data_IF_713409671194
#
_entry.id   IF_713409671194
#
_cell.length_a   1.000
_cell.length_b   1.000
_cell.length_c   1.000
_cell.angle_alpha   90.00
_cell.angle_beta   90.00
_cell.angle_gamma   90.00
#
_symmetry.space_group_name_H-M   'P 1'
#
loop_
_entity.id
_entity.type
_entity.pdbx_description
1 polymer ?
#
# COMPACT_ATOMS: atom_id res chain seq x y z
N UNK A 1 22.35 -25.17 1.21
CA UNK A 1 23.22 -23.60 1.87
C UNK A 1 22.97 -22.57 1.44
N UNK A 2 22.20 -21.65 2.24
CA UNK A 2 21.39 -20.36 1.26
C UNK A 2 22.54 -19.35 1.49
N UNK A 3 23.52 -19.39 0.59
CA UNK A 3 24.69 -18.52 0.47
C UNK A 3 24.06 -16.94 1.28
N UNK A 4 25.30 -16.69 1.50
CA UNK A 4 24.91 -15.76 2.67
C UNK A 4 24.82 -13.79 1.82
N UNK A 5 24.71 -14.07 0.20
CA UNK A 5 24.99 -13.07 -0.75
C UNK A 5 23.17 -12.77 -1.34
N UNK A 6 22.38 -13.72 -0.90
CA UNK A 6 20.49 -12.70 -1.26
C UNK A 6 20.05 -12.25 -0.25
N UNK A 7 19.56 -11.30 -0.56
CA UNK A 7 18.48 -10.30 0.58
C UNK A 7 17.13 -10.86 0.69
N UNK A 8 17.01 -11.21 2.04
CA UNK A 8 15.94 -11.54 2.44
C UNK A 8 14.52 -9.88 2.60
N UNK A 9 13.60 -9.90 2.10
CA UNK A 9 12.61 -8.85 2.04
C UNK A 9 11.18 -9.45 2.94
N UNK A 10 11.15 -9.10 3.66
CA UNK A 10 9.55 -9.13 4.36
C UNK A 10 8.52 -7.57 3.80
N UNK A 11 7.67 -8.02 3.22
CA UNK A 11 6.77 -7.01 3.01
C UNK A 11 4.97 -7.44 3.38
N UNK A 12 4.70 -6.69 4.23
CA UNK A 12 3.06 -6.60 5.23
C UNK A 12 2.50 -5.51 4.57
N UNK A 13 1.37 -5.42 4.83
CA UNK A 13 0.18 -4.55 4.33
C UNK A 13 -1.39 -4.90 4.85
N UNK A 14 -1.85 -3.65 5.16
CA UNK A 14 -2.92 -3.50 6.09
C UNK A 14 -3.89 -2.57 5.86
N UNK A 15 -5.11 -2.76 5.15
CA UNK A 15 -6.47 -1.50 5.09
C UNK A 15 -6.58 -1.76 6.47
N UNK A 16 -6.21 -0.39 7.88
CA UNK A 16 -7.21 -0.67 8.70
C UNK A 16 -8.32 0.47 8.94
N UNK A 17 -9.10 0.56 8.04
CA UNK A 17 -10.44 0.91 7.93
C UNK A 17 -10.77 2.12 8.96
N UNK A 18 -9.96 3.21 8.62
CA UNK A 18 -9.94 4.36 9.37
C UNK A 18 -9.77 4.73 10.93
N UNK A 19 -9.53 3.35 11.74
CA UNK A 19 -9.32 3.21 13.34
C UNK A 19 -8.31 4.27 13.67
N UNK A 20 -7.23 4.78 12.90
CA UNK A 20 -6.20 5.60 13.76
C UNK A 20 -5.56 4.76 14.89
N UNK A 21 -5.33 5.69 15.76
CA UNK A 21 -4.12 4.43 16.52
C UNK A 21 -4.86 3.03 16.98
N UNK A 22 -6.24 2.55 17.08
CA UNK A 22 -6.95 1.66 17.43
C UNK A 22 -6.84 0.56 16.19
N UNK A 23 -6.35 1.04 15.28
CA UNK A 23 -6.13 -0.14 14.09
C UNK A 23 -5.40 -0.93 13.50
N UNK A 24 -4.42 -1.24 14.99
CA UNK A 24 -3.59 -2.31 14.96
C UNK A 24 -4.20 -2.73 16.51
N UNK A 25 -3.92 -4.37 16.71
CA UNK A 25 -3.21 -4.90 17.99
C UNK A 25 -2.61 -4.52 18.26
N UNK A 26 -2.44 -4.43 19.71
CA UNK A 26 -1.31 -4.33 20.50
C UNK A 26 0.17 -5.25 20.40
N UNK A 27 -0.64 -6.24 19.85
CA UNK A 27 0.69 -7.67 19.70
C UNK A 27 1.10 -7.61 18.22
N UNK A 28 1.75 -7.42 17.45
CA UNK A 28 2.11 -7.40 16.15
C UNK A 28 2.76 -8.98 15.68
N UNK A 29 3.11 -10.07 16.61
CA UNK A 29 3.82 -11.05 16.20
C UNK A 29 3.37 -11.75 15.28
N UNK A 30 1.83 -11.86 15.27
CA UNK A 30 1.56 -13.04 14.06
C UNK A 30 1.88 -12.23 12.73
N UNK A 31 1.49 -10.98 12.45
CA UNK A 31 2.00 -10.22 11.25
C UNK A 31 3.44 -10.47 10.64
N UNK A 32 4.09 -9.57 11.61
CA UNK A 32 5.99 -9.42 11.55
C UNK A 32 6.59 -10.16 12.06
N UNK A 33 6.58 -11.44 12.42
CA UNK A 33 7.15 -12.51 13.04
C UNK A 33 6.85 -13.56 12.30
N UNK A 34 6.83 -13.51 10.72
CA UNK A 34 6.29 -15.38 10.69
C UNK A 34 7.18 -16.22 9.97
N UNK A 35 8.42 -15.79 10.47
CA UNK A 35 10.15 -15.61 10.32
C UNK A 35 10.22 -17.21 11.08
N UNK A 36 9.68 -16.92 12.75
CA UNK A 36 9.40 -18.36 13.04
C UNK A 36 9.14 -19.82 12.40
N UNK A 37 8.43 -19.49 11.71
CA UNK A 37 7.97 -20.56 11.77
C UNK A 37 8.65 -20.56 10.05
N UNK A 38 8.52 -20.13 9.36
CA UNK A 38 9.87 -19.86 8.11
C UNK A 38 11.01 -20.02 7.76
N UNK A 39 11.59 -19.56 8.76
CA UNK A 39 12.89 -19.95 9.03
C UNK A 39 13.27 -21.28 9.37
N UNK A 40 12.50 -22.15 9.72
CA UNK A 40 12.36 -23.24 10.29
C UNK A 40 12.67 -23.91 8.85
N UNK A 41 11.45 -23.79 7.55
CA UNK A 41 11.68 -24.38 6.38
C UNK A 41 12.63 -23.95 5.22
N UNK A 42 13.09 -23.20 5.35
CA UNK A 42 14.51 -22.58 4.55
C UNK A 42 15.75 -22.76 4.84
N UNK A 43 16.18 -22.77 6.26
CA UNK A 43 17.36 -23.15 6.63
C UNK A 43 17.16 -23.75 8.15
N UNK A 44 18.40 -24.37 8.34
CA UNK A 44 18.95 -25.00 9.47
C UNK A 44 19.30 -23.76 10.74
N UNK A 45 19.39 -22.90 10.18
CA UNK A 45 19.32 -21.12 10.89
C UNK A 45 18.22 -20.48 10.70
N UNK A 46 18.09 -20.10 11.67
CA UNK A 46 16.94 -18.83 11.81
C UNK A 46 17.27 -17.86 11.44
N UNK A 47 16.69 -17.13 10.40
CA UNK A 47 17.36 -15.78 9.62
C UNK A 47 16.36 -14.60 9.60
N UNK A 48 16.32 -13.74 10.38
CA UNK A 48 15.49 -12.57 10.04
C UNK A 48 16.11 -11.69 8.68
N UNK A 49 14.69 -10.77 8.67
CA UNK A 49 14.60 -10.45 7.06
C UNK A 49 15.82 -8.89 7.38
N UNK A 50 16.34 -9.25 5.88
CA UNK A 50 17.26 -7.66 5.75
C UNK A 50 16.68 -6.97 5.48
N UNK A 51 15.11 -6.47 5.12
CA UNK A 51 14.63 -5.51 4.55
C UNK A 51 12.96 -5.82 5.47
N UNK A 52 12.39 -4.82 5.84
CA UNK A 52 11.03 -4.48 6.01
C UNK A 52 10.29 -3.43 5.87
N UNK A 53 9.53 -4.15 5.08
CA UNK A 53 8.51 -2.87 4.57
C UNK A 53 6.75 -3.17 5.08
N UNK A 54 6.36 -1.87 5.60
CA UNK A 54 4.83 -2.03 5.95
C UNK A 54 4.28 -1.17 5.56
N UNK A 55 3.10 -0.93 4.69
CA UNK A 55 2.08 -0.49 3.95
C UNK A 55 1.00 -0.62 4.61
N UNK A 56 0.00 0.74 5.13
CA UNK A 56 -1.01 0.97 5.20
C UNK A 56 -1.96 1.75 4.32
N UNK A 57 -3.39 1.14 4.50
CA UNK A 57 -4.66 2.10 3.75
C UNK A 57 -5.29 2.29 5.30
N UNK A 58 -6.25 3.50 4.66
CA UNK A 58 -7.33 3.64 6.17
C UNK A 58 -7.17 3.98 7.09
N UNK A 59 -5.14 4.27 7.15
CA UNK A 59 -4.06 4.38 8.24
C UNK A 59 -5.12 5.30 9.71
N UNK A 60 -6.08 6.70 9.37
CA UNK A 60 -6.71 7.59 9.99
C UNK A 60 -7.93 7.53 9.39
N UNK A 61 -8.52 8.22 10.24
CA UNK A 61 -9.75 9.13 9.63
C UNK A 61 -9.92 10.11 8.62
N UNK A 62 -10.81 10.14 7.69
CA UNK A 62 -10.42 11.40 6.12
C UNK A 62 -10.04 12.26 6.82
N UNK A 63 -11.04 12.91 7.74
CA UNK A 63 -10.55 14.37 7.93
C UNK A 63 -9.35 14.68 8.83
N UNK A 64 -8.85 13.65 9.41
CA UNK A 64 -7.36 13.82 9.75
C UNK A 64 -6.36 13.49 8.88
N UNK A 65 -6.82 12.24 7.83
CA UNK A 65 -5.84 12.03 6.61
C UNK A 65 -5.32 13.27 5.43
N UNK A 66 -6.89 14.05 5.27
CA UNK A 66 -6.92 14.90 4.67
C UNK A 66 -6.42 16.90 5.15
N UNK A 67 -6.69 16.98 6.34
CA UNK A 67 -5.97 17.78 6.78
C UNK A 67 -4.44 17.59 7.56
N UNK A 68 -3.92 16.18 6.79
CA UNK A 68 -2.84 15.39 6.86
C UNK A 68 -1.95 15.73 8.70
N UNK A 69 -3.10 15.85 9.77
CA UNK A 69 -2.62 15.44 11.10
C UNK A 69 -2.42 13.59 10.94
N UNK A 70 -1.63 13.38 10.56
CA UNK A 70 -1.38 11.66 10.10
C UNK A 70 -0.06 11.85 11.19
N UNK A 71 0.70 12.67 12.14
CA UNK A 71 2.70 12.47 12.45
C UNK A 71 2.45 11.65 13.63
N UNK A 72 1.20 11.66 14.18
CA UNK A 72 1.15 10.61 15.99
C UNK A 72 0.93 9.54 15.34
N UNK A 73 -0.27 9.09 14.80
CA UNK A 73 -0.57 8.00 13.87
C UNK A 73 0.99 6.98 13.13
N UNK A 74 1.69 7.90 12.75
CA UNK A 74 2.46 6.89 11.90
C UNK A 74 3.84 7.46 12.67
N UNK A 75 3.92 7.83 13.45
CA UNK A 75 4.63 8.01 14.40
C UNK A 75 4.78 6.61 15.57
N UNK A 76 3.39 6.60 16.16
CA UNK A 76 3.14 5.31 17.10
C UNK A 76 3.53 4.05 16.17
N UNK A 77 2.85 3.89 15.17
CA UNK A 77 3.18 2.82 14.10
C UNK A 77 4.48 2.41 14.19
N UNK A 78 5.40 3.54 13.68
CA UNK A 78 7.05 3.24 13.67
C UNK A 78 7.86 2.51 15.57
N UNK A 79 7.31 3.25 16.32
CA UNK A 79 7.42 2.79 17.27
C UNK A 79 7.16 1.27 17.75
N UNK A 80 5.84 0.86 17.68
CA UNK A 80 4.88 -0.59 17.54
C UNK A 80 5.82 -1.87 16.91
N UNK A 81 6.21 -1.03 15.62
CA UNK A 81 6.09 -1.82 14.41
C UNK A 81 8.00 -2.31 14.90
N UNK A 82 8.81 -1.24 15.10
CA UNK A 82 10.16 -1.39 15.43
C UNK A 82 10.18 -2.48 16.66
N UNK A 83 9.59 -2.24 17.51
CA UNK A 83 9.87 -2.91 19.31
C UNK A 83 9.24 -4.35 18.88
N UNK A 84 8.41 -4.51 18.06
CA UNK A 84 7.62 -6.19 17.98
C UNK A 84 8.90 -6.71 16.49
N UNK A 85 9.80 -5.76 15.78
CA UNK A 85 10.48 -6.53 14.71
C UNK A 85 11.69 -7.25 15.83
N UNK A 86 12.37 -6.03 16.26
CA UNK A 86 13.39 -6.46 17.09
C UNK A 86 13.19 -7.51 18.68
N UNK A 87 12.12 -7.27 19.23
CA UNK A 87 12.00 -7.95 20.06
C UNK A 87 11.45 -9.55 19.90
N UNK A 88 11.32 -10.17 18.52
CA UNK A 88 10.74 -11.27 17.91
C UNK A 88 11.99 -11.50 16.56
N UNK A 89 12.70 -10.97 16.97
CA UNK A 89 14.02 -11.25 15.99
C UNK A 89 14.76 -12.51 16.00
N UNK A 90 14.91 -13.47 15.40
CA UNK A 90 15.30 -14.47 15.43
C UNK A 90 16.78 -14.62 16.62
N UNK A 91 17.67 -13.80 16.34
CA UNK A 91 19.28 -13.63 16.69
C UNK A 91 19.29 -12.49 17.33
N UNK A 92 17.99 -11.62 17.55
CA UNK A 92 17.97 -10.26 18.75
C UNK A 92 18.79 -9.16 17.52
N UNK A 93 18.26 -9.57 16.30
CA UNK A 93 18.77 -8.32 14.90
C UNK A 93 18.06 -7.06 15.43
N UNK A 94 18.76 -6.10 15.03
CA UNK A 94 18.07 -4.49 15.48
C UNK A 94 18.28 -3.87 14.07
N UNK A 95 16.98 -2.94 13.80
CA UNK A 95 16.65 -2.13 12.99
C UNK A 95 16.76 -1.02 12.89
N UNK A 96 16.63 0.19 11.49
CA UNK A 96 16.80 1.12 11.20
C UNK A 96 15.39 1.53 10.63
N UNK A 97 14.81 2.84 10.69
CA UNK A 97 14.04 2.99 9.84
C UNK A 97 14.37 3.70 8.69
N UNK A 98 14.60 3.29 7.16
CA UNK A 98 15.53 3.68 6.39
C UNK A 98 14.51 5.26 6.00
N UNK A 99 12.95 4.89 5.37
CA UNK A 99 12.18 6.35 5.31
C UNK A 99 10.85 5.48 5.50
N UNK A 100 9.84 6.87 6.38
CA UNK A 100 8.03 6.43 6.07
C UNK A 100 7.98 7.95 5.07
N UNK A 101 6.77 7.53 4.46
CA UNK A 101 6.00 8.57 3.73
C UNK A 101 4.82 8.48 4.19
N UNK A 102 3.78 9.23 4.08
CA UNK A 102 2.00 9.21 4.31
C UNK A 102 1.73 10.05 3.39
N UNK A 103 0.82 10.33 2.83
CA UNK A 103 -0.17 10.58 1.83
C UNK A 103 -1.88 10.07 1.86
N UNK A 104 -2.50 11.27 3.00
CA UNK A 104 -4.03 11.61 3.57
C UNK A 104 -3.92 10.05 4.47
N UNK A 105 -4.74 8.81 4.04
CA UNK A 105 -4.74 7.25 4.51
C UNK A 105 -3.51 6.44 4.17
N UNK A 106 -3.11 7.07 2.89
CA UNK A 106 -1.80 5.82 2.45
C UNK A 106 -0.46 6.04 3.20
N UNK A 107 0.15 4.65 3.40
CA UNK A 107 0.94 4.89 4.15
C UNK A 107 2.36 4.04 3.73
N UNK A 108 3.66 4.38 4.06
CA UNK A 108 4.73 3.48 3.83
C UNK A 108 5.94 3.18 4.39
N UNK A 109 5.98 2.54 5.26
CA UNK A 109 7.55 2.18 6.41
C UNK A 109 8.38 1.11 5.96
N UNK A 110 9.62 2.02 5.37
CA UNK A 110 10.71 0.82 5.34
C UNK A 110 12.15 0.65 6.21
N UNK A 111 12.06 -0.74 6.91
CA UNK A 111 13.62 -1.02 7.64
C UNK A 111 14.39 -1.67 7.03
N UNK A 112 15.46 -0.97 7.44
CA UNK A 112 16.42 -2.20 7.21
C UNK A 112 17.16 -2.75 8.30
N UNK A 113 18.21 -4.05 8.38
CA UNK A 113 18.99 -4.64 9.15
C UNK A 113 19.77 -3.56 9.86
N UNK A 114 20.42 -3.19 10.93
CA UNK A 114 21.40 -2.51 11.78
C UNK A 114 22.82 -2.76 11.24
N UNK A 115 23.12 -4.32 11.28
CA UNK A 115 24.49 -4.62 10.82
C UNK A 115 24.43 -4.82 8.95
N UNK A 116 23.65 -4.27 8.46
CA UNK A 116 23.70 -4.16 7.07
C UNK A 116 23.10 -3.21 6.09
N UNK A 117 22.17 -3.28 5.87
CA UNK A 117 21.33 -2.84 4.83
C UNK A 117 21.06 -1.30 5.17
N UNK A 118 20.83 -1.13 6.56
CA UNK A 118 20.55 0.37 7.34
C UNK A 118 21.52 1.14 6.77
N UNK A 119 22.53 0.59 7.00
CA UNK A 119 24.06 1.44 6.95
C UNK A 119 24.39 1.64 6.12
N UNK A 120 23.68 1.18 4.99
CA UNK A 120 24.45 0.83 3.28
C UNK A 120 24.03 1.94 2.55
N UNK A 121 22.68 1.65 2.70
CA UNK A 121 21.54 3.02 1.65
C UNK A 121 22.13 4.01 1.37
N UNK A 122 22.01 4.38 0.06
CA UNK A 122 21.91 5.46 0.13
C UNK A 122 20.58 6.23 -0.79
N UNK A 123 20.89 7.25 -1.44
CA UNK A 123 19.91 8.00 -2.48
C UNK A 123 18.38 7.47 -1.52
N UNK A 124 17.98 7.87 -0.92
CA UNK A 124 16.81 7.75 -0.31
C UNK A 124 15.92 9.23 -0.59
N UNK A 125 14.67 8.28 -1.21
CA UNK A 125 13.88 9.00 -1.78
C UNK A 125 11.89 8.64 -1.59
N UNK A 126 11.60 9.63 -0.98
CA UNK A 126 10.13 9.25 -0.85
C UNK A 126 9.26 10.00 -1.96
N UNK A 127 8.05 9.69 -2.37
CA UNK A 127 6.86 9.94 -3.12
C UNK A 127 5.83 9.82 -2.76
N UNK A 128 4.77 10.59 -3.51
CA UNK A 128 3.38 10.34 -3.19
C UNK A 128 2.52 10.82 -4.58
N UNK A 129 1.30 10.40 -4.96
CA UNK A 129 0.55 10.85 -5.45
C UNK A 129 -1.10 10.31 -5.36
N UNK A 130 -1.78 11.35 -6.05
CA UNK A 130 -3.50 11.02 -5.41
C UNK A 130 -4.27 10.61 -6.87
N UNK A 131 -4.92 9.56 -6.66
CA UNK A 131 -6.01 9.32 -7.75
C UNK A 131 -7.57 9.52 -7.45
N UNK A 132 -7.72 9.95 -6.65
CA UNK A 132 -9.41 10.02 -5.73
C UNK A 132 -9.99 10.97 -6.51
N UNK A 133 -11.06 12.01 -6.63
CA UNK A 133 -11.60 13.29 -7.06
C UNK A 133 -11.01 14.55 -7.56
N UNK A 134 -10.10 14.94 -8.79
CA UNK A 134 -9.20 15.89 -8.57
C UNK A 134 -8.05 15.53 -8.34
N UNK A 135 -7.55 14.51 -8.11
CA UNK A 135 -6.41 13.55 -7.64
C UNK A 135 -6.12 13.76 -5.88
N UNK A 136 -7.18 14.12 -5.96
CA UNK A 136 -7.17 13.89 -3.72
C UNK A 136 -6.22 12.69 -3.48
N UNK A 137 -5.88 12.59 -2.38
CA UNK A 137 -5.18 11.64 -1.81
C UNK A 137 -5.69 10.20 -1.03
N UNK A 138 -7.29 10.73 -0.82
CA UNK A 138 -8.00 9.46 -0.70
C UNK A 138 -7.85 8.00 -0.92
N UNK A 139 -7.97 8.37 -2.24
CA UNK A 139 -6.99 7.19 -3.09
C UNK A 139 -5.85 7.68 -3.65
N UNK A 140 -5.18 6.43 -3.69
CA UNK A 140 -3.37 6.64 -4.80
C UNK A 140 -2.52 5.87 -4.38
N UNK A 141 -1.29 6.32 -4.20
CA UNK A 141 -0.23 5.68 -3.52
C UNK A 141 1.48 6.70 -3.12
N UNK A 142 1.87 6.06 -2.12
CA UNK A 142 3.00 6.30 -1.42
C UNK A 142 4.33 5.89 -2.44
N UNK A 143 5.41 6.36 -2.68
CA UNK A 143 6.33 5.24 -2.65
C UNK A 143 7.80 5.89 -1.55
N UNK A 144 8.66 4.42 -1.72
CA UNK A 144 9.98 4.76 -1.12
C UNK A 144 10.94 4.17 -1.85
N UNK A 145 12.35 4.77 -2.47
CA UNK A 145 13.05 4.64 -3.22
C UNK A 145 14.43 4.68 -2.93
N UNK A 146 15.40 3.84 -2.57
CA UNK A 146 16.54 3.94 -1.99
C UNK A 146 17.88 3.07 -3.13
N UNK A 147 18.63 2.92 -2.63
CA UNK A 147 20.07 2.36 -3.62
C UNK A 147 20.48 1.57 -2.21
N UNK A 148 21.39 0.67 -2.76
CA UNK A 148 22.25 -0.42 -2.11
C UNK A 148 23.30 -0.37 -2.98
N UNK A 149 24.25 0.58 -2.67
CA UNK A 149 25.56 0.06 -3.11
C UNK A 149 26.33 -1.33 -3.63
N UNK A 150 26.57 -1.12 -4.92
CA UNK A 150 27.84 -2.50 -5.14
C UNK A 150 29.35 -2.35 -4.58
N UNK A 151 29.99 -3.48 -4.42
CA UNK A 151 31.27 -3.29 -4.11
C UNK A 151 32.45 -2.88 -5.18
N UNK A 152 33.66 -2.09 -4.67
CA UNK A 152 34.40 -1.74 -5.35
C UNK A 152 33.69 -1.01 -6.34
N UNK A 153 33.14 0.36 -6.33
CA UNK A 153 32.63 1.49 -6.82
C UNK A 153 31.84 0.84 -7.99
N UNK A 154 30.78 -0.62 -8.27
CA UNK A 154 29.87 -0.12 -8.61
C UNK A 154 28.60 0.77 -8.46
N UNK A 155 27.93 0.72 -9.30
CA UNK A 155 26.96 1.44 -9.24
C UNK A 155 25.43 0.94 -8.22
N UNK A 156 25.25 -0.45 -7.67
CA UNK A 156 24.97 -1.22 -7.13
C UNK A 156 23.07 -1.23 -7.66
N UNK A 157 22.26 -1.42 -6.39
CA UNK A 157 20.75 -1.65 -7.08
C UNK A 157 19.92 -0.86 -6.36
N UNK A 158 18.87 -0.34 -6.98
CA UNK A 158 17.74 0.56 -6.97
C UNK A 158 16.46 -0.42 -6.10
N UNK A 159 16.15 -0.14 -5.10
CA UNK A 159 14.71 -0.80 -4.58
C UNK A 159 13.64 0.12 -4.54
N UNK A 160 12.71 -0.01 -4.79
CA UNK A 160 11.39 0.89 -5.01
C UNK A 160 10.25 -0.10 -4.51
N UNK A 161 9.78 0.73 -3.26
CA UNK A 161 8.19 0.01 -2.22
C UNK A 161 7.35 1.19 -2.81
N UNK A 162 6.43 0.43 -3.37
CA UNK A 162 5.20 1.18 -3.44
C UNK A 162 3.88 0.75 -2.77
N UNK A 163 3.30 1.68 -1.95
CA UNK A 163 1.82 1.05 -1.29
C UNK A 163 1.02 1.94 -2.07
N UNK A 164 -0.16 1.78 -2.52
CA UNK A 164 -1.11 2.03 -3.26
C UNK A 164 -2.57 1.50 -2.39
N UNK A 165 -3.50 2.54 -2.67
CA UNK A 165 -4.96 2.00 -2.17
C UNK A 165 -6.18 2.83 -3.35
N UNK A 166 -6.20 1.81 -4.46
CA UNK A 166 -7.25 1.97 -5.60
C UNK A 166 -8.73 2.34 -5.28
N UNK A 167 -9.13 2.42 -6.47
CA UNK A 167 -11.00 2.91 -6.15
C UNK A 167 -11.38 1.66 -6.00
N UNK A 168 -12.09 1.87 -5.07
CA UNK A 168 -13.22 0.14 -4.46
C UNK A 168 -14.39 0.47 -5.20
N UNK A 169 -14.96 -0.90 -4.89
CA UNK A 169 -16.53 -1.15 -5.17
C UNK A 169 -16.30 -2.11 -6.79
N UNK A 170 -17.33 -3.24 -6.95
CA UNK A 170 -16.94 -4.40 -7.38
C UNK A 170 -16.91 -3.50 -9.00
N UNK A 171 -18.23 -2.25 -9.50
CA UNK A 171 -18.43 -2.45 -10.35
C UNK A 171 -17.10 -1.33 -11.24
N UNK A 172 -15.46 -1.09 -10.81
CA UNK A 172 -14.84 -0.23 -10.78
C UNK A 172 -13.71 -0.23 -11.46
N UNK A 173 -13.50 -1.77 -11.90
CA UNK A 173 -12.09 -2.23 -12.63
C UNK A 173 -11.69 -1.10 -13.89
N UNK A 174 -12.85 -0.62 -14.34
CA UNK A 174 -11.91 0.23 -15.44
C UNK A 174 -11.31 1.98 -14.46
N UNK A 175 -11.81 2.10 -13.39
CA UNK A 175 -11.33 2.99 -12.65
C UNK A 175 -9.85 2.59 -12.03
N UNK A 176 -10.03 1.92 -11.73
CA UNK A 176 -8.67 0.58 -10.69
C UNK A 176 -7.28 0.94 -11.76
N UNK A 177 -7.96 0.47 -12.99
CA UNK A 177 -6.61 0.10 -13.96
C UNK A 177 -6.35 2.04 -14.52
N UNK A 178 -6.87 2.87 -14.51
CA UNK A 178 -7.09 3.99 -14.37
C UNK A 178 -6.26 4.70 -13.55
N UNK A 179 -6.44 4.25 -12.30
CA UNK A 179 -5.02 4.74 -11.18
C UNK A 179 -4.00 4.05 -11.14
N UNK A 180 -4.06 2.68 -11.34
CA UNK A 180 -2.71 2.40 -11.60
C UNK A 180 -1.70 2.96 -12.80
N UNK A 181 -2.73 3.48 -13.69
CA UNK A 181 -1.95 3.89 -15.22
C UNK A 181 -1.84 5.42 -14.44
N UNK A 182 -2.33 6.23 -14.00
CA UNK A 182 -1.92 7.44 -13.37
C UNK A 182 -0.61 7.16 -11.99
N UNK A 183 -0.97 6.40 -11.15
CA UNK A 183 0.39 5.77 -10.28
C UNK A 183 1.58 6.33 -11.35
N UNK A 184 1.84 4.99 -12.26
CA UNK A 184 2.89 5.26 -13.16
C UNK A 184 3.49 6.32 -13.35
N UNK A 185 2.73 6.95 -14.17
CA UNK A 185 2.97 8.16 -14.69
C UNK A 185 3.10 9.47 -13.50
N UNK A 186 2.55 9.61 -12.53
CA UNK A 186 2.43 10.41 -11.47
C UNK A 186 3.09 10.27 -10.42
N UNK A 187 3.46 8.90 -9.88
CA UNK A 187 4.50 8.76 -8.69
C UNK A 187 5.82 8.37 -9.32
N UNK A 188 6.34 9.31 -9.82
CA UNK A 188 7.85 10.09 -10.28
C UNK A 188 8.78 10.46 -9.41
N UNK A 189 10.24 9.75 -9.48
CA UNK A 189 11.21 9.97 -8.52
C UNK A 189 12.34 10.80 -9.31
N UNK A 190 13.05 11.64 -9.07
CA UNK A 190 14.54 12.14 -9.43
C UNK A 190 15.01 10.98 -10.56
N UNK A 191 15.90 12.07 -11.54
CA UNK A 191 16.65 11.32 -12.27
C UNK A 191 17.96 9.99 -11.85
N UNK A 192 17.66 9.05 -12.50
CA UNK A 192 18.58 8.23 -11.80
C UNK A 192 20.53 8.81 -12.57
N UNK A 193 20.09 9.45 -13.19
CA UNK A 193 21.59 9.96 -14.23
C UNK A 193 21.83 10.95 -13.98
N UNK A 194 22.82 11.89 -13.61
CA UNK A 194 23.35 12.80 -13.53
C UNK A 194 23.01 14.18 -14.80
N UNK A 195 22.99 13.23 -15.70
CA UNK A 195 23.03 14.13 -17.16
C UNK A 195 21.02 14.47 -17.86
N UNK A 196 20.11 13.71 -16.49
CA UNK A 196 19.34 13.67 -17.07
C UNK A 196 18.23 14.92 -16.53
N UNK A 197 17.28 15.16 -16.65
CA UNK A 197 16.76 16.16 -15.90
C UNK A 197 14.88 15.53 -15.64
N UNK A 198 14.83 13.94 -16.61
CA UNK A 198 13.60 13.68 -16.46
C UNK A 198 13.50 13.06 -15.98
N UNK A 199 12.48 12.99 -14.85
CA UNK A 199 12.10 12.26 -13.51
C UNK A 199 11.96 10.90 -14.15
N UNK A 200 11.62 9.85 -13.15
CA UNK A 200 12.07 8.48 -13.59
C UNK A 200 10.43 7.79 -12.68
N UNK A 201 10.26 7.00 -13.68
CA UNK A 201 8.66 6.25 -13.08
C UNK A 201 9.22 4.75 -12.09
N UNK A 202 8.42 4.36 -11.71
CA UNK A 202 8.45 3.49 -10.46
C UNK A 202 9.31 2.38 -11.02
N UNK A 203 9.43 2.06 -12.36
CA UNK A 203 9.87 0.82 -13.47
C UNK A 203 11.49 1.22 -13.42
N UNK A 204 11.90 2.55 -13.47
CA UNK A 204 13.44 2.55 -13.27
C UNK A 204 14.18 2.42 -12.06
N UNK A 205 13.98 0.76 -11.81
CA UNK A 205 14.69 -0.01 -10.36
C UNK A 205 14.95 -0.97 -10.81
N UNK A 206 15.75 -1.60 -10.02
CA UNK A 206 16.70 -2.64 -10.08
C UNK A 206 15.44 -3.83 -9.36
N UNK A 207 15.04 -3.72 -8.45
CA UNK A 207 13.55 -3.90 -7.76
C UNK A 207 12.65 -3.38 -7.00
N UNK A 208 11.44 -3.53 -7.68
CA UNK A 208 10.10 -3.05 -7.38
C UNK A 208 9.35 -4.14 -6.92
N UNK A 209 8.81 -3.22 -5.37
CA UNK A 209 7.57 -4.21 -4.99
C UNK A 209 6.34 -3.31 -4.88
N UNK A 210 5.49 -3.69 -5.38
CA UNK A 210 3.83 -3.08 -5.68
C UNK A 210 3.56 -3.82 -4.32
N UNK A 211 2.66 -2.92 -3.45
CA UNK A 211 1.98 -3.57 -2.52
C UNK A 211 0.53 -2.91 -1.51
N UNK A 212 -0.70 -3.14 -1.46
CA UNK A 212 -1.56 -2.26 -0.69
C UNK A 212 -2.91 -2.74 -1.27
N UNK A 213 -3.94 -2.66 -0.86
CA UNK A 213 -5.31 -2.60 -0.82
C UNK A 213 -5.39 -2.04 -2.31
N UNK A 214 -5.75 -3.22 -3.00
CA UNK A 214 -5.30 -2.71 -4.80
C UNK A 214 -7.21 -2.96 -5.49
N UNK A 215 -7.99 -3.24 -4.32
CA UNK A 215 -9.28 -3.49 -4.40
C UNK A 215 -9.74 -3.88 -5.51
N UNK A 216 -9.41 -4.88 -6.30
CA UNK A 216 -9.29 -5.60 -7.55
C UNK A 216 -10.37 -7.20 -7.11
N UNK A 217 -11.34 -6.77 -7.51
CA UNK A 217 -12.81 -8.04 -7.03
C UNK A 217 -12.70 -9.33 -7.79
N UNK A 218 -14.07 -10.35 -7.23
CA UNK A 218 -14.14 -11.39 -7.87
C UNK A 218 -15.19 -11.45 -8.84
N UNK A 219 -14.78 -10.94 -10.11
CA UNK A 219 -15.97 -11.11 -11.16
C UNK A 219 -16.13 -12.31 -11.87
N UNK A 220 -16.85 -12.86 -10.94
CA UNK A 220 -17.70 -14.30 -11.28
C UNK A 220 -18.67 -13.91 -11.88
N UNK A 221 -18.98 -14.66 -13.23
CA UNK A 221 -20.50 -14.73 -14.02
C UNK A 221 -21.26 -15.33 -13.05
N UNK A 222 -22.66 -14.20 -13.20
CA UNK A 222 -24.18 -15.10 -12.62
C UNK A 222 -24.14 -16.53 -12.96
N UNK A 223 -23.70 -16.97 -14.21
CA UNK A 223 -24.31 -18.66 -14.61
C UNK A 223 -22.81 -19.68 -13.67
N UNK A 224 -22.54 -19.07 -13.25
CA UNK A 224 -21.32 -19.74 -11.99
C UNK A 224 -22.00 -20.43 -11.22
N UNK A 225 -21.45 -21.92 -10.40
CA UNK A 225 -22.31 -22.05 -8.84
C UNK A 225 -22.08 -21.24 -8.45
N UNK A 226 -20.66 -20.62 -8.09
CA UNK A 226 -20.32 -20.34 -7.18
C UNK A 226 -20.80 -18.79 -7.43
N UNK A 227 -22.16 -18.13 -8.04
CA UNK A 227 -22.18 -16.68 -8.32
C UNK A 227 -22.40 -16.32 -7.06
N UNK A 228 -23.34 -16.93 -6.17
CA UNK A 228 -23.97 -16.64 -5.17
C UNK A 228 -23.99 -17.03 -4.03
N UNK A 229 -22.08 -17.66 -3.57
CA UNK A 229 -21.86 -18.34 -2.43
C UNK A 229 -21.47 -16.75 -1.08
N UNK A 230 -21.09 -15.81 -1.77
CA UNK A 230 -21.31 -14.33 -0.90
C UNK A 230 -22.62 -13.98 -0.13
N UNK A 231 -23.80 -14.59 -0.56
CA UNK A 231 -24.98 -14.23 0.07
C UNK A 231 -25.21 -15.34 0.85
N UNK A 232 -24.22 -16.26 1.13
CA UNK A 232 -24.93 -16.96 2.52
C UNK A 232 -23.67 -16.46 3.47
N UNK A 233 -23.94 -17.15 4.93
CA UNK A 233 -23.13 -16.68 5.59
C UNK A 233 -22.25 -18.03 5.78
N UNK A 234 -22.21 -19.18 5.06
CA UNK A 234 -20.75 -19.79 5.05
C UNK A 234 -20.02 -19.16 3.70
N UNK A 235 -19.76 -18.35 3.34
CA UNK A 235 -18.57 -18.26 2.59
C UNK A 235 -17.11 -18.40 2.91
N UNK A 236 -17.37 -18.39 4.12
CA UNK A 236 -15.92 -18.95 5.06
C UNK A 236 -15.64 -20.10 4.72
N UNK A 237 -16.30 -21.14 4.79
CA UNK A 237 -16.14 -22.24 4.81
C UNK A 237 -16.16 -22.96 3.46
N UNK A 238 -17.22 -22.07 2.53
CA UNK A 238 -16.80 -22.63 1.03
C UNK A 238 -15.63 -22.03 0.14
N UNK A 239 -14.89 -21.11 1.21
CA UNK A 239 -13.42 -20.30 0.38
C UNK A 239 -12.48 -21.75 1.31
N UNK A 240 -12.64 -22.11 2.66
CA UNK A 240 -11.89 -23.26 3.37
C UNK A 240 -11.65 -24.19 1.79
N UNK A 241 -11.70 -24.48 0.83
CA UNK A 241 -11.36 -25.16 0.30
C UNK A 241 -10.53 -24.56 -0.99
N UNK A 242 -9.49 -25.41 -1.39
CA UNK A 242 -8.31 -25.28 -1.96
C UNK A 242 -9.18 -25.01 -3.46
N UNK A 243 -9.26 -26.14 -3.58
CA UNK A 243 -10.12 -26.27 -5.12
C UNK A 243 -10.92 -25.27 -5.77
N UNK A 244 -11.57 -25.06 -4.42
CA UNK A 244 -12.63 -23.50 -4.85
C UNK A 244 -11.90 -22.61 -4.93
N UNK A 245 -11.02 -22.36 -4.46
CA UNK A 245 -9.94 -21.27 -4.64
C UNK A 245 -9.46 -21.08 -5.57
N UNK A 246 -8.83 -22.13 -6.01
CA UNK A 246 -8.05 -22.02 -7.08
C UNK A 246 -9.15 -22.11 -8.54
N UNK A 247 -10.23 -22.42 -8.51
CA UNK A 247 -11.00 -21.93 -9.55
C UNK A 247 -11.54 -20.85 -9.72
N UNK A 248 -11.96 -19.62 -8.20
CA UNK A 248 -11.96 -18.78 -8.10
C UNK A 248 -10.87 -17.81 -8.58
N UNK A 249 -9.91 -18.13 -7.85
CA UNK A 249 -8.87 -17.00 -9.15
C UNK A 249 -8.54 -16.69 -10.66
N UNK A 250 -9.59 -17.57 -11.40
CA UNK A 250 -9.51 -17.30 -12.90
C UNK A 250 -10.84 -16.50 -13.03
N UNK A 251 -11.35 -15.79 -12.00
CA UNK A 251 -12.28 -14.22 -12.18
C UNK A 251 -11.72 -13.70 -11.26
N UNK A 252 -10.85 -13.32 -10.94
CA UNK A 252 -10.04 -12.53 -9.79
C UNK A 252 -9.78 -11.05 -11.18
N UNK A 253 -10.14 -10.35 -11.17
CA UNK A 253 -9.86 -8.94 -11.92
C UNK A 253 -8.43 -8.27 -12.41
N UNK A 254 -7.45 -8.69 -10.80
CA UNK A 254 -5.98 -8.30 -11.25
C UNK A 254 -5.10 -9.45 -11.82
N UNK A 255 -5.81 -10.81 -11.60
CA UNK A 255 -5.34 -11.85 -12.22
C UNK A 255 -5.20 -11.94 -13.80
N UNK A 256 -6.90 -11.27 -13.94
CA UNK A 256 -6.79 -11.19 -15.62
C UNK A 256 -6.59 -9.53 -16.23
N UNK A 257 -6.23 -9.03 -15.53
CA UNK A 257 -5.74 -7.73 -16.02
C UNK A 257 -4.02 -7.88 -16.08
N UNK A 258 -3.75 -8.38 -15.10
CA UNK A 258 -2.16 -9.22 -15.83
C UNK A 258 -1.72 -9.63 -16.87
N UNK A 259 -2.60 -10.90 -16.84
CA UNK A 259 -2.81 -11.97 -18.30
C UNK A 259 -2.88 -10.86 -19.48
N UNK A 260 -3.65 -9.68 -19.62
CA UNK A 260 -3.99 -8.98 -20.06
C UNK A 260 -3.09 -8.06 -20.95
N UNK A 261 -2.01 -7.93 -20.12
CA UNK A 261 -1.10 -6.44 -19.94
C UNK A 261 -1.73 -5.48 -19.88
N UNK A 262 -2.87 -5.41 -18.77
CA UNK A 262 -3.67 -4.39 -18.91
C UNK A 262 -2.96 -3.41 -17.03
N UNK A 263 -2.42 -3.96 -16.43
CA UNK A 263 -2.08 -3.63 -15.20
C UNK A 263 -0.88 -4.62 -14.34
N UNK A 264 0.26 -3.56 -13.73
CA UNK A 264 1.24 -4.46 -13.01
C UNK A 264 2.24 -5.08 -14.18
N UNK A 265 2.37 -4.56 -15.22
CA UNK A 265 3.11 -5.43 -16.46
C UNK A 265 4.28 -5.38 -15.85
N UNK A 266 4.61 -6.98 -16.47
CA UNK A 266 6.27 -7.39 -16.09
C UNK A 266 6.19 -7.92 -14.48
N UNK A 267 5.74 -8.01 -13.53
CA UNK A 267 5.35 -7.64 -11.66
C UNK A 267 5.17 -9.58 -12.04
N UNK A 268 5.32 -9.96 -11.11
CA UNK A 268 4.95 -11.72 -10.37
C UNK A 268 4.05 -11.41 -9.25
N UNK A 269 3.50 -12.20 -8.83
CA UNK A 269 2.92 -12.31 -7.27
C UNK A 269 2.76 -13.84 -6.82
N UNK A 270 2.62 -14.29 -5.87
CA UNK A 270 2.87 -15.77 -5.21
C UNK A 270 1.35 -16.09 -5.61
N UNK A 271 1.26 -17.24 -5.18
CA UNK A 271 -0.09 -17.71 -5.30
C UNK A 271 -0.99 -17.47 -3.96
N UNK A 272 -1.79 -15.97 -4.55
CA UNK A 272 -2.80 -15.55 -3.77
C UNK A 272 -3.74 -16.34 -3.64
N UNK A 273 -4.02 -17.07 -3.95
CA UNK A 273 -5.36 -18.19 -3.94
C UNK A 273 -5.10 -18.87 -2.52
N UNK A 274 -3.67 -19.20 -2.48
CA UNK A 274 -3.57 -20.25 -1.36
C UNK A 274 -3.66 -19.90 0.26
N UNK A 275 -4.23 -18.47 0.58
CA UNK A 275 -5.34 -18.08 1.96
C UNK A 275 -6.12 -17.24 1.11
N UNK A 276 -7.63 -17.52 2.15
CA UNK A 276 -8.88 -17.18 1.95
C UNK A 276 -8.77 -15.83 1.56
N UNK A 277 -10.05 -15.09 1.44
CA UNK A 277 -9.78 -13.40 0.61
C UNK A 277 -9.63 -12.84 2.21
N UNK A 278 -9.13 -11.96 1.49
CA UNK A 278 -8.39 -10.62 2.79
C UNK A 278 -9.70 -9.65 2.63
N UNK A 279 -11.23 -9.86 1.95
CA UNK A 279 -12.07 -8.69 2.17
C UNK A 279 -13.57 -9.67 2.03
N UNK A 280 -14.19 -9.00 1.98
CA UNK A 280 -14.64 -7.92 3.55
C UNK A 280 -15.31 -9.15 4.53
N UNK A 281 -14.99 -8.64 5.75
CA UNK A 281 -15.20 -9.21 6.86
C UNK A 281 -16.14 -8.37 7.93
N UNK A 282 -16.52 -9.58 8.82
CA UNK A 282 -17.49 -8.85 9.53
C UNK A 282 -16.38 -8.52 10.64
N UNK A 283 -16.20 -7.00 10.95
CA UNK A 283 -15.49 -6.40 12.25
C UNK A 283 -15.24 -7.35 13.38
N UNK A 284 -14.71 -7.47 14.22
CA UNK A 284 -14.83 -8.34 15.14
C UNK A 284 -14.77 -10.07 15.35
N UNK A 285 -15.11 -10.24 14.20
CA UNK A 285 -15.09 -11.91 13.75
C UNK A 285 -13.58 -12.41 12.92
N UNK A 286 -13.11 -13.15 13.24
CA UNK A 286 -12.02 -14.35 12.78
C UNK A 286 -12.26 -14.42 11.24
N UNK A 287 -12.83 -15.43 11.50
CA UNK A 287 -13.83 -15.97 9.92
C UNK A 287 -15.00 -16.14 9.51
N UNK A 288 -15.61 -15.15 8.97
CA UNK A 288 -16.84 -14.73 9.03
C UNK A 288 -17.18 -13.46 7.85
N UNK A 289 -17.40 -13.34 6.87
CA UNK A 289 -17.67 -12.83 5.87
C UNK A 289 -18.91 -11.90 5.81
N UNK A 290 -19.07 -10.71 5.52
CA UNK A 290 -19.79 -9.85 5.57
C UNK A 290 -21.12 -10.17 4.24
N UNK A 291 -22.04 -9.96 4.04
CA UNK A 291 -22.98 -10.43 3.04
C UNK A 291 -23.19 -9.06 2.07
N UNK A 292 -22.37 -8.11 2.21
CA UNK A 292 -22.19 -6.67 2.00
C UNK A 292 -21.61 -6.44 0.83
N UNK A 293 -20.71 -7.59 0.25
CA UNK A 293 -19.95 -7.31 -0.74
C UNK A 293 -19.52 -8.92 -1.17
N UNK A 294 -19.28 -9.43 -2.41
CA UNK A 294 -18.55 -10.34 -2.54
C UNK A 294 -17.19 -10.54 -2.04
N UNK A 295 -16.57 -11.77 -0.94
CA UNK A 295 -15.41 -11.95 -0.76
C UNK A 295 -14.41 -11.39 -1.66
N UNK A 296 -12.93 -10.98 -1.75
CA UNK A 296 -12.09 -10.67 -2.83
C UNK A 296 -11.01 -10.65 -2.38
N UNK A 297 -9.83 -10.70 -2.92
CA UNK A 297 -8.82 -10.56 -2.62
C UNK A 297 -8.27 -9.22 -3.03
N UNK A 298 -8.53 -8.29 -2.26
CA UNK A 298 -8.04 -7.10 -2.80
C UNK A 298 -6.67 -6.47 -2.12
N UNK A 299 -5.89 -6.79 -0.99
CA UNK A 299 -4.95 -6.80 -0.62
C UNK A 299 -3.88 -7.73 -1.18
N UNK A 300 -2.61 -7.04 -1.72
CA UNK A 300 -2.06 -8.02 -2.77
C UNK A 300 -0.18 -7.33 -2.24
N UNK A 301 0.49 -7.98 -2.79
CA UNK A 301 1.76 -7.98 -2.88
C UNK A 301 2.44 -8.55 -4.18
N UNK A 302 2.97 -7.69 -4.98
CA UNK A 302 3.91 -8.14 -7.06
C UNK A 302 4.87 -7.55 -6.56
N UNK A 303 5.85 -7.94 -7.39
CA UNK A 303 7.33 -7.86 -7.01
C UNK A 303 8.11 -8.05 -8.53
N UNK A 304 9.16 -7.24 -9.00
CA UNK A 304 9.98 -7.75 -10.10
C UNK A 304 11.03 -7.54 -9.63
N UNK A 305 12.20 -8.16 -10.28
CA UNK A 305 13.77 -7.70 -10.55
C UNK A 305 14.26 -7.71 -12.22
N UNK A 306 15.35 -6.97 -12.44
CA UNK A 306 16.31 -6.73 -13.39
C UNK A 306 16.54 -7.95 -13.74
N UNK A 307 16.73 -9.01 -13.30
CA UNK A 307 17.33 -10.35 -13.36
C UNK A 307 16.27 -10.72 -14.33
N UNK A 308 14.99 -10.78 -13.64
CA UNK A 308 13.76 -11.25 -14.73
C UNK A 308 13.86 -10.94 -16.41
N UNK A 309 13.68 -11.80 -16.94
CA UNK A 309 13.34 -12.25 -18.12
C UNK A 309 12.01 -11.40 -18.53
N UNK A 310 12.23 -10.08 -19.60
CA UNK A 310 10.91 -9.82 -20.19
C UNK A 310 9.49 -10.71 -20.56
N UNK A 311 10.44 -11.97 -20.96
CA UNK A 311 9.83 -13.09 -22.39
C UNK A 311 8.71 -14.21 -21.16
N UNK A 312 8.79 -14.28 -19.72
CA UNK A 312 8.80 -15.31 -19.45
C UNK A 312 7.52 -14.82 -18.43
N UNK A 313 6.27 -14.22 -18.52
CA UNK A 313 5.67 -13.72 -17.44
C UNK A 313 5.55 -13.99 -16.22
N UNK A 314 5.33 -15.59 -16.24
CA UNK A 314 5.08 -16.11 -14.99
C UNK A 314 6.52 -16.93 -14.25
N UNK A 315 7.21 -16.63 -14.83
CA UNK A 315 8.95 -16.63 -13.94
C UNK A 315 9.48 -15.22 -13.49
N UNK A 316 9.51 -15.62 -11.71
CA UNK A 316 10.79 -14.54 -11.62
C UNK A 316 11.86 -14.97 -10.92
N UNK A 317 13.14 -14.61 -10.86
CA UNK A 317 14.29 -15.36 -9.97
C UNK A 317 14.26 -14.60 -8.40
N UNK A 318 13.05 -14.05 -8.15
CA UNK A 318 12.65 -13.88 -6.65
C UNK A 318 11.77 -14.87 -6.18
N UNK A 319 12.27 -15.51 -5.33
CA UNK A 319 12.07 -17.00 -4.51
C UNK A 319 10.57 -16.18 -3.75
N UNK A 320 9.81 -16.56 -4.06
CA UNK A 320 8.72 -16.65 -3.01
C UNK A 320 8.67 -17.41 -1.66
N UNK A 321 8.92 -17.20 -0.50
CA UNK A 321 9.03 -17.99 0.61
C UNK A 321 7.62 -18.29 1.08
N UNK A 322 6.74 -17.59 1.54
CA UNK A 322 5.73 -17.20 2.14
C UNK A 322 4.80 -16.03 1.79
N UNK A 323 3.59 -16.84 1.43
CA UNK A 323 2.50 -15.49 0.86
C UNK A 323 1.12 -15.74 1.80
N UNK A 324 0.82 -14.76 2.60
CA UNK A 324 -0.38 -15.61 3.33
C UNK A 324 -1.03 -14.17 3.76
N UNK A 325 -2.16 -14.48 4.06
CA UNK A 325 -3.41 -13.74 5.24
C UNK A 325 -3.07 -14.25 6.74
N UNK A 326 -3.20 -12.82 7.49
CA UNK A 326 -3.43 -13.13 8.70
C UNK A 326 -5.07 -12.98 9.44
N UNK A 327 -5.67 -13.89 9.83
CA UNK A 327 -7.05 -13.95 9.80
C UNK A 327 -7.04 -13.53 11.35
N UNK A 328 -6.29 -13.51 12.36
CA UNK A 328 -6.52 -12.89 13.88
C UNK A 328 -7.06 -11.60 14.11
N UNK A 329 -6.69 -10.91 13.37
CA UNK A 329 -7.19 -9.26 13.88
C UNK A 329 -8.21 -9.41 13.24
N UNK A 330 -9.28 -8.65 14.07
CA UNK A 330 -10.75 -8.59 13.84
C UNK A 330 -11.06 -6.87 13.84
N UNK A 331 -9.88 -5.44 14.00
CA UNK A 331 -10.07 -4.73 13.77
C UNK A 331 -10.36 -4.02 12.98
N UNK A 332 -10.29 -4.76 11.75
CA UNK A 332 -10.94 -4.20 10.48
C UNK A 332 -11.35 -5.07 9.65
N UNK A 333 -12.52 -4.73 8.78
CA UNK A 333 -12.92 -5.30 7.71
C UNK A 333 -12.05 -6.34 6.62
N UNK A 334 -10.51 -6.00 7.05
CA UNK A 334 -9.42 -6.29 6.09
C UNK A 334 -8.93 -7.50 6.64
N UNK A 335 -7.99 -8.05 6.82
CA UNK A 335 -7.03 -9.10 7.08
C UNK A 335 -5.86 -8.82 6.34
N UNK A 336 -4.94 -8.36 7.55
CA UNK A 336 -3.17 -8.33 7.47
C UNK A 336 -2.53 -9.35 5.99
N UNK A 337 -1.90 -8.75 5.26
CA UNK A 337 -0.99 -9.63 4.73
C UNK A 337 0.24 -9.97 4.88
N UNK A 338 0.97 -11.00 4.67
CA UNK A 338 2.90 -10.31 4.80
C UNK A 338 3.27 -11.83 3.75
N UNK A 339 4.09 -11.07 2.94
CA UNK A 339 5.03 -11.53 2.09
C UNK A 339 6.38 -11.85 1.90
N UNK A 340 6.82 -13.19 2.26
CA UNK A 340 8.43 -13.47 2.42
C UNK A 340 9.27 -13.81 1.00
N UNK A 341 10.41 -12.47 0.86
CA UNK A 341 10.57 -12.87 -0.57
C UNK A 341 12.38 -12.78 -0.46
N UNK A 342 13.11 -13.84 -1.20
CA UNK A 342 14.34 -13.85 -1.20
C UNK A 342 14.67 -14.32 -2.63
N UNK A 343 15.72 -12.75 -2.97
CA UNK A 343 15.90 -11.95 -4.14
C UNK A 343 17.02 -12.41 -4.38
N UNK A 344 17.53 -12.56 -5.82
CA UNK A 344 18.39 -13.25 -6.51
C UNK A 344 19.77 -12.55 -6.12
N UNK A 345 20.87 -13.28 -6.39
CA UNK A 345 22.60 -12.45 -5.49
C UNK A 345 22.39 -11.64 -6.64
N UNK A 346 22.78 -10.76 -5.51
CA UNK A 346 23.21 -8.89 -6.22
C UNK A 346 24.25 -9.54 -7.52
N UNK A 347 24.04 -8.64 -8.81
CA UNK A 347 25.11 -8.67 -9.73
C UNK A 347 25.59 -7.44 -9.95
N UNK A 348 27.05 -7.92 -9.57
CA UNK A 348 27.57 -6.89 -10.08
C UNK A 348 28.64 -6.61 -11.21
N UNK A 349 27.79 -5.78 -12.17
CA UNK A 349 28.13 -5.53 -13.47
C UNK A 349 29.27 -4.84 -13.96
N UNK A 350 30.69 -5.17 -13.66
CA UNK A 350 31.68 -4.79 -13.85
C UNK A 350 32.26 -3.90 -14.72
N UNK A 351 31.86 -2.43 -15.43
CA UNK A 351 31.98 -2.11 -16.10
C UNK A 351 30.91 -1.05 -16.32
N UNK A 352 29.37 -1.21 -15.99
CA UNK A 352 28.36 -0.16 -15.70
C UNK A 352 28.36 0.91 -14.81
N UNK A 353 28.10 1.84 -15.30
CA UNK A 353 28.01 3.70 -14.97
C UNK A 353 26.98 3.60 -14.14
N UNK A 354 25.86 2.90 -14.13
CA UNK A 354 24.24 3.08 -14.05
C UNK A 354 23.76 1.79 -13.31
N UNK A 355 22.97 1.43 -12.55
CA UNK A 355 22.43 0.42 -11.29
C UNK A 355 20.98 -0.34 -12.87
N UNK A 356 21.04 -1.58 -12.91
CA UNK A 356 20.99 -2.00 -13.75
C UNK A 356 18.96 -2.10 -13.15
N UNK A 357 18.51 -2.38 -14.54
CA UNK A 357 16.79 -1.99 -13.99
C UNK A 357 15.89 -2.90 -14.60
N UNK A 358 14.57 -3.01 -14.14
CA UNK A 358 13.69 -3.95 -14.71
C UNK A 358 13.57 -3.95 -16.72
N UNK A 359 13.47 -5.15 -17.27
CA UNK A 359 13.44 -4.96 -18.25
C UNK A 359 11.91 -5.16 -18.54
N UNK A 360 11.11 -4.43 -19.38
CA UNK A 360 9.75 -5.00 -19.89
C UNK A 360 9.61 -5.38 -21.18
N UNK A 361 8.45 -6.32 -21.61
CA UNK A 361 8.15 -6.36 -22.77
C UNK A 361 8.11 -4.89 -23.82
N UNK A 362 8.76 -4.95 -24.68
CA UNK A 362 9.10 -4.31 -25.72
C UNK A 362 7.47 -3.69 -26.23
N UNK A 363 6.40 -4.19 -26.34
CA UNK A 363 5.11 -2.89 -26.27
C UNK A 363 4.47 -2.30 -25.27
N UNK A 364 5.23 -2.44 -23.91
CA UNK A 364 4.96 -1.39 -22.74
C UNK A 364 5.75 -0.40 -22.64
N UNK A 365 5.70 0.73 -22.56
CA UNK A 365 6.91 1.91 -21.90
C UNK A 365 5.96 2.78 -21.07
N UNK A 366 6.45 2.44 -19.73
CA UNK A 366 5.55 3.51 -18.86
C UNK A 366 6.93 5.25 -18.90
N UNK A 367 5.65 5.98 -19.13
CA UNK A 367 6.51 7.01 -19.50
C UNK A 367 5.75 8.24 -18.18
N UNK A 368 6.58 8.95 -17.70
CA UNK A 368 6.52 10.43 -17.37
C UNK A 368 5.13 11.22 -17.54
N UNK A 369 4.39 11.14 -16.87
CA UNK A 369 3.53 12.70 -16.72
C UNK A 369 3.80 14.02 -16.41
N UNK A 370 4.14 14.47 -18.46
CA UNK A 370 4.44 15.81 -17.92
C UNK A 370 3.73 17.06 -16.99
N UNK A 371 2.41 16.56 -16.61
CA UNK A 371 1.96 17.58 -15.28
C UNK A 371 1.65 16.82 -14.11
N UNK A 372 2.51 16.01 -14.00
CA UNK A 372 2.73 15.04 -12.31
C UNK A 372 2.97 16.20 -11.31
N UNK A 373 3.54 16.80 -11.38
CA UNK A 373 3.93 17.71 -10.55
C UNK A 373 1.98 19.19 -10.15
N UNK A 374 1.68 19.61 -10.93
CA UNK A 374 0.26 19.85 -10.75
C UNK A 374 -0.23 19.39 -10.43
N UNK A 375 -0.77 18.09 -11.13
CA UNK A 375 -2.10 17.61 -10.35
C UNK A 375 -1.67 16.51 -8.99
N UNK A 376 -0.30 16.57 -8.58
CA UNK A 376 0.09 16.34 -7.12
C UNK A 376 -0.19 16.79 -6.37
N UNK A 377 0.13 18.53 -6.54
CA UNK A 377 -0.20 19.23 -5.72
C UNK A 377 -1.14 20.31 -5.63
N UNK A 378 -2.07 20.63 -6.82
CA UNK A 378 -3.90 20.43 -6.77
C UNK A 378 -4.45 19.70 -5.99
N UNK A 379 -4.26 18.19 -6.10
CA UNK A 379 -5.15 17.11 -5.04
C UNK A 379 -4.33 17.21 -4.01
N UNK A 380 -3.40 17.49 -3.15
CA UNK A 380 -2.55 17.95 -1.78
C UNK A 380 -3.74 19.23 -1.36
N UNK A 381 -3.54 20.43 -2.21
CA UNK A 381 -4.29 21.90 -1.68
C UNK A 381 -5.48 21.21 -1.66
N UNK A 382 -6.54 20.07 -2.41
CA UNK A 382 -7.79 20.09 -2.35
C UNK A 382 -7.72 19.39 -0.78
N UNK A 383 -7.14 18.09 -0.22
CA UNK A 383 -7.07 17.62 0.66
C UNK A 383 -7.17 18.54 1.66
N UNK A 384 -6.23 19.50 1.42
CA UNK A 384 -6.04 20.38 3.21
C UNK A 384 -7.34 21.44 3.39
N UNK A 385 -7.84 21.41 2.60
CA UNK A 385 -9.03 22.50 1.82
C UNK A 385 -9.93 21.75 2.66
N UNK A 386 -10.26 20.71 1.99
CA UNK A 386 -11.35 19.62 2.71
C UNK A 386 -11.08 19.37 3.90
N UNK A 387 -9.98 18.70 4.28
CA UNK A 387 -10.07 17.45 5.30
C UNK A 387 -9.61 19.48 6.39
N UNK A 388 -9.32 20.52 6.16
CA UNK A 388 -9.35 21.41 7.96
C UNK A 388 -10.76 21.60 7.48
N UNK A 389 -11.60 22.14 6.41
CA UNK A 389 -13.20 22.73 6.76
C UNK A 389 -13.98 21.34 7.73
N UNK A 390 -13.55 20.33 6.97
CA UNK A 390 -14.36 19.15 7.61
C UNK A 390 -13.78 18.64 9.36
N UNK A 391 -12.25 18.76 9.63
CA UNK A 391 -11.90 18.74 10.76
C UNK A 391 -12.57 19.96 11.94
N UNK A 392 -12.30 20.94 11.43
CA UNK A 392 -13.23 22.20 11.85
C UNK A 392 -14.84 21.91 12.47
N UNK A 393 -15.25 21.34 11.34
CA UNK A 393 -16.94 20.82 11.98
C UNK A 393 -16.80 19.93 12.95
N UNK A 394 -15.82 19.01 12.67
CA UNK A 394 -15.89 17.39 13.88
C UNK A 394 -15.80 18.31 15.15
N UNK A 395 -15.43 19.37 15.41
CA UNK A 395 -14.45 19.94 16.69
C UNK A 395 -15.65 20.63 17.10
N UNK A 396 -16.57 21.83 15.98
CA UNK A 396 -17.32 22.10 16.23
C UNK A 396 -18.63 21.52 17.02
N UNK A 397 -18.50 20.40 16.57
CA UNK A 397 -19.88 18.93 16.94
C UNK A 397 -19.17 18.52 18.05
N UNK A 398 -18.09 18.82 18.74
CA UNK A 398 -18.13 17.85 19.71
C UNK A 398 -17.41 16.54 19.62
N UNK A 399 -17.01 15.84 18.07
CA UNK A 399 -16.43 14.78 17.62
C UNK A 399 -17.29 14.31 16.56
N UNK A 400 -18.57 15.00 16.38
CA UNK A 400 -19.58 14.57 15.21
C UNK A 400 -19.47 16.27 14.00
N UNK A 401 -19.07 15.28 13.03
CA UNK A 401 -19.29 15.97 11.88
C UNK A 401 -21.12 16.86 11.37
N UNK A 402 -21.47 16.25 11.37
CA UNK A 402 -23.05 16.09 11.46
C UNK A 402 -23.64 17.34 12.57
N UNK A 403 -23.13 16.91 14.15
CA UNK A 403 -23.52 18.05 14.82
C UNK A 403 -22.87 19.49 14.49
N UNK A 404 -21.58 19.35 14.28
CA UNK A 404 -20.67 20.39 13.83
C UNK A 404 -21.53 21.28 12.71
N UNK A 405 -21.68 20.80 11.88
CA UNK A 405 -22.53 20.84 10.61
C UNK A 405 -24.03 21.94 11.05
N UNK A 406 -24.70 21.13 12.02
CA UNK A 406 -25.65 21.96 12.51
C UNK A 406 -25.83 22.91 13.48
N UNK A 407 -24.38 22.87 14.30
CA UNK A 407 -24.06 24.10 15.08
C UNK A 407 -23.44 25.48 14.46
N UNK A 408 -22.64 24.88 13.61
CA UNK A 408 -22.46 26.35 12.30
C UNK A 408 -23.36 26.89 12.20
N UNK A 409 -24.56 25.99 11.23
CA UNK A 409 -25.99 27.02 10.92
C UNK A 409 -26.37 27.82 11.95
N UNK A 410 -26.71 26.56 12.84
CA UNK A 410 -27.16 27.76 14.24
C UNK A 410 -26.41 28.79 14.18
N UNK A 411 -25.12 29.25 14.41
CA UNK A 411 -24.25 29.57 15.00
C UNK A 411 -24.61 31.33 14.36
N UNK A 412 -24.62 30.74 12.28
CA UNK A 412 -24.73 31.70 11.22
C UNK A 412 -26.00 32.10 10.94
N UNK A 413 -26.82 31.89 11.62
CA UNK A 413 -28.00 32.21 11.80
C UNK A 413 -28.57 32.79 13.12
N UNK A 414 -27.58 33.16 14.68
CA UNK A 414 -27.76 33.72 15.66
C UNK A 414 -26.93 34.88 15.27
N UNK A 415 -25.81 35.01 14.01
CA UNK A 415 -24.77 35.80 14.07
C UNK A 415 -25.51 36.78 12.78
N UNK A 416 -26.30 36.58 11.85
CA UNK A 416 -26.93 36.97 11.27
C UNK A 416 -28.04 38.10 11.85
N UNK A 417 -29.17 37.05 12.42
CA UNK A 417 -30.30 37.55 14.19
C UNK A 417 -29.28 39.09 14.41
N UNK A 418 -28.06 38.59 15.17
CA UNK A 418 -27.73 39.31 16.14
C UNK A 418 -27.11 40.78 15.18
N UNK A 419 -26.55 40.62 13.94
CA UNK A 419 -26.28 41.92 13.15
C UNK A 419 -27.05 42.31 12.66
N UNK A 420 -28.62 41.99 12.13
CA UNK A 420 -29.54 42.57 12.16
C UNK A 420 -30.35 43.12 12.94
N UNK A 421 -30.18 43.06 14.23
CA UNK A 421 -31.01 43.93 15.70
C UNK A 421 -29.89 44.96 16.05
N UNK A 422 -28.65 44.74 15.94
CA UNK A 422 -27.36 45.57 16.06
C UNK A 422 -27.67 47.29 14.98
N UNK A 423 -27.75 46.77 13.71
CA UNK A 423 -27.51 47.89 12.83
C UNK A 423 -28.93 47.52 11.85
N UNK A 424 -29.89 48.02 12.45
CA UNK A 424 -31.33 47.84 11.46
C UNK A 424 -31.09 49.08 10.54
N UNK A 425 -31.11 48.67 8.48
CA UNK A 425 -30.66 49.68 8.17
C UNK A 425 -32.05 50.68 8.02
N UNK A 426 -31.22 51.77 7.84
CA UNK A 426 -32.03 53.17 8.14
C UNK A 426 -33.25 53.03 7.16
N UNK A 427 -34.32 53.44 7.28
CA UNK A 427 -35.46 53.52 6.84
C UNK A 427 -34.98 55.61 6.23
N UNK A 428 -35.43 55.98 5.33
CA UNK A 428 -35.23 57.26 4.87
C UNK A 428 -35.86 58.58 5.80
N UNK A 429 -35.28 59.44 6.62
CA UNK A 429 -36.66 60.38 7.61
C UNK A 429 -37.56 60.47 6.68
N UNK A 430 -38.59 60.85 7.46
CA UNK A 430 -39.63 61.54 6.77
C UNK A 430 -39.96 63.23 6.75
#
# INVERSE_FOLDING_TARGET
MVSNDRLLVQIASYNTNLQGVLGLPQDLVDWLSPTLQVSTFLSREKRAPDIVAVGFQELLPLHLGLSGFSKTVIDDRNALILSQIEANAPNKERYLLIAKVVHAGVALLVYGRDDGVARTVCDVQTQWTGTGPVYMGNKGAVGVRFRIPGDNDAPGETFTFVCAHLTALENKLARRLSDYKHIVGTLLFPPTSTESRIPTTIYSTSHLFFLGDLNFRLAIPPSHPLSSFHKSCDAAQVLSEESVRAQLKEFDELHLAQRNGNALVGLREGEFWKFKCSYKYQIGEVDKYSTKRTPSWTDRVLYATHTDSPDTLDKSNITNVLYTSIPSYTTSDHKPIVCMLLLPPSTSSIGSTEPPTIRLPSHYKPLPDSRATLKRYLGRSLDRIVGICWYALVLLGAGSGVVGVFNFVLGLGAWTWWKSSIFPQGGPPV
#
